data_IF_192322698412
#
_entry.id   IF_192322698412
#
_cell.length_a   1.000
_cell.length_b   1.000
_cell.length_c   1.000
_cell.angle_alpha   90.00
_cell.angle_beta   90.00
_cell.angle_gamma   90.00
#
_symmetry.space_group_name_H-M   'P 1'
#
loop_
_entity.id
_entity.type
_entity.pdbx_description
1 polymer ?
#
# COMPACT_ATOMS: atom_id res chain seq x y z
N UNK A 1 -18.26 -18.72 -4.85
CA UNK A 1 -18.61 -18.49 -6.67
C UNK A 1 -16.91 -18.34 -7.09
N UNK A 2 -16.37 -18.35 -8.44
CA UNK A 2 -15.26 -17.92 -8.67
C UNK A 2 -15.71 -16.49 -9.00
N UNK A 3 -14.20 -15.72 -8.90
CA UNK A 3 -14.26 -14.43 -9.22
C UNK A 3 -13.13 -14.07 -10.36
N UNK A 4 -13.65 -13.72 -11.36
CA UNK A 4 -12.45 -13.40 -12.56
C UNK A 4 -12.67 -11.80 -12.18
N UNK A 5 -11.64 -11.29 -12.00
CA UNK A 5 -11.03 -10.10 -12.11
C UNK A 5 -9.63 -9.70 -12.99
N UNK A 6 -9.73 -8.81 -13.68
CA UNK A 6 -8.54 -7.71 -13.93
C UNK A 6 -8.32 -6.51 -13.17
N UNK A 7 -6.56 -6.34 -12.86
CA UNK A 7 -6.24 -4.70 -12.85
C UNK A 7 -5.46 -4.50 -13.59
N UNK A 8 -6.15 -2.94 -13.94
CA UNK A 8 -5.46 -2.71 -15.13
C UNK A 8 -3.78 -1.56 -14.88
N UNK A 9 -2.99 -2.09 -15.12
CA UNK A 9 -1.91 -1.46 -14.99
C UNK A 9 -1.61 -0.10 -15.04
N UNK A 10 -0.76 0.83 -14.28
CA UNK A 10 -0.73 2.08 -14.43
C UNK A 10 -1.87 3.17 -13.95
N UNK A 11 -3.10 2.30 -13.18
CA UNK A 11 -3.89 2.68 -12.81
C UNK A 11 -4.66 2.47 -11.23
N UNK A 12 -5.78 3.55 -10.97
CA UNK A 12 -6.36 2.83 -10.04
C UNK A 12 -7.28 2.35 -9.94
N UNK A 13 -7.73 0.72 -9.38
CA UNK A 13 -8.77 -0.32 -9.03
C UNK A 13 -9.28 -0.06 -7.73
N UNK A 14 -10.49 0.37 -7.59
CA UNK A 14 -11.13 0.55 -6.06
C UNK A 14 -12.01 -0.65 -5.85
N UNK A 15 -11.66 -1.55 -5.02
CA UNK A 15 -12.34 -2.95 -4.32
C UNK A 15 -13.79 -2.45 -3.67
N UNK A 16 -15.48 -2.15 -3.93
CA UNK A 16 -16.12 -1.86 -2.71
C UNK A 16 -16.79 -3.05 -2.61
N UNK A 17 -17.83 -3.01 -1.62
CA UNK A 17 -18.93 -4.27 -1.31
C UNK A 17 -18.96 -4.25 -0.07
N UNK A 18 -19.90 -4.76 0.66
CA UNK A 18 -20.41 -4.97 2.12
C UNK A 18 -19.32 -5.16 3.12
N UNK A 19 -19.66 -4.90 4.20
CA UNK A 19 -18.78 -6.14 5.14
C UNK A 19 -19.08 -6.89 5.24
N UNK A 20 -17.50 -7.96 5.41
CA UNK A 20 -17.62 -9.36 5.00
C UNK A 20 -17.62 -10.12 4.08
N UNK A 21 -18.02 -9.57 3.13
CA UNK A 21 -17.65 -9.84 1.58
C UNK A 21 -16.10 -9.99 0.74
N UNK A 22 -15.18 -10.25 2.07
CA UNK A 22 -13.91 -10.31 1.27
C UNK A 22 -12.88 -10.01 0.59
N UNK A 23 -13.37 -8.49 1.08
CA UNK A 23 -12.43 -7.57 0.46
C UNK A 23 -10.78 -7.69 0.97
N UNK A 24 -10.63 -7.25 1.81
CA UNK A 24 -9.27 -7.90 2.84
C UNK A 24 -8.36 -9.15 2.16
N UNK A 25 -9.64 -9.84 2.74
CA UNK A 25 -8.91 -11.24 1.96
C UNK A 25 -8.69 -11.23 0.50
N UNK A 26 -8.98 -10.59 -0.28
CA UNK A 26 -8.66 -10.07 -1.84
C UNK A 26 -7.42 -9.52 -1.86
N UNK A 27 -7.56 -8.33 -1.11
CA UNK A 27 -6.38 -7.40 -1.33
C UNK A 27 -4.82 -8.47 -0.61
N UNK A 28 -5.03 -8.91 0.19
CA UNK A 28 -4.36 -9.88 0.83
C UNK A 28 -3.55 -10.98 0.13
N UNK A 29 -4.46 -11.13 -0.93
CA UNK A 29 -4.16 -12.49 -2.06
C UNK A 29 -3.55 -11.56 -3.20
N UNK A 30 -4.04 -10.71 -3.60
CA UNK A 30 -3.49 -9.66 -4.38
C UNK A 30 -2.15 -9.50 -4.36
N UNK A 31 -1.75 -9.21 -2.76
CA UNK A 31 -0.32 -9.02 -2.56
C UNK A 31 0.62 -9.60 -2.49
N UNK A 32 -0.10 -10.99 -2.48
CA UNK A 32 1.25 -12.32 -2.39
C UNK A 32 1.17 -12.93 -0.85
N UNK A 33 0.10 -12.14 -0.13
CA UNK A 33 0.86 -12.45 1.31
C UNK A 33 -0.62 -13.54 2.02
N UNK A 34 -1.70 -13.90 1.40
CA UNK A 34 -2.76 -15.10 1.74
C UNK A 34 -2.65 -15.91 0.04
N UNK A 35 -2.85 -17.08 0.29
CA UNK A 35 -3.11 -18.21 -0.99
C UNK A 35 -4.33 -18.47 -0.97
N UNK A 36 -4.40 -18.47 -2.75
CA UNK A 36 -6.02 -18.45 -2.69
C UNK A 36 -6.29 -19.54 -2.40
N UNK A 37 -7.60 -19.94 -1.99
CA UNK A 37 -8.19 -21.48 -1.49
C UNK A 37 -8.59 -22.10 -3.34
N UNK A 38 -9.21 -20.90 -3.69
CA UNK A 38 -9.46 -21.91 -5.13
C UNK A 38 -8.81 -20.80 -6.47
N UNK A 39 -8.36 -21.11 -7.57
CA UNK A 39 -7.83 -20.40 -8.38
C UNK A 39 -6.59 -20.18 -8.37
N UNK A 40 -6.52 -19.49 -9.32
CA UNK A 40 -4.97 -18.44 -9.59
C UNK A 40 -5.23 -16.34 -9.45
N UNK A 41 -4.07 -16.56 -9.10
CA UNK A 41 -3.69 -14.83 -8.93
C UNK A 41 -2.11 -14.82 -9.85
N UNK A 42 -2.20 -13.92 -11.03
CA UNK A 42 -1.16 -14.10 -11.73
C UNK A 42 -0.79 -12.73 -12.31
N UNK A 43 0.29 -12.17 -11.46
CA UNK A 43 1.15 -10.95 -11.99
C UNK A 43 1.05 -10.27 -13.40
N UNK A 44 1.32 -9.19 -14.33
CA UNK A 44 1.32 -8.62 -15.47
C UNK A 44 3.44 -9.75 -15.82
N UNK A 45 3.13 -9.80 -17.00
CA UNK A 45 4.39 -10.24 -17.17
C UNK A 45 5.93 -9.28 -16.79
N UNK A 46 5.91 -8.53 -16.82
CA UNK A 46 6.79 -6.87 -16.23
C UNK A 46 6.99 -7.25 -14.93
N UNK A 47 6.12 -7.69 -14.08
CA UNK A 47 6.25 -8.07 -12.62
C UNK A 47 7.16 -9.77 -12.31
N UNK A 48 7.18 -10.43 -12.96
CA UNK A 48 7.64 -11.53 -13.26
C UNK A 48 8.86 -12.00 -12.12
N UNK A 49 8.43 -12.82 -10.96
CA UNK A 49 9.36 -13.04 -10.24
C UNK A 49 10.24 -14.01 -10.41
N UNK A 50 11.39 -14.46 -9.95
CA UNK A 50 12.46 -15.40 -10.04
C UNK A 50 11.27 -17.07 -10.25
N UNK A 51 10.08 -16.91 -9.14
CA UNK A 51 9.45 -18.09 -9.51
C UNK A 51 8.27 -18.21 -10.48
N UNK A 52 7.89 -16.90 -11.37
CA UNK A 52 6.80 -16.76 -11.94
C UNK A 52 6.22 -16.26 -11.35
N UNK A 53 4.67 -16.40 -12.56
CA UNK A 53 4.12 -15.06 -12.31
C UNK A 53 2.91 -14.66 -10.62
N UNK A 54 3.37 -15.66 -10.04
CA UNK A 54 2.03 -15.99 -8.80
C UNK A 54 3.04 -15.22 -7.59
N UNK A 55 2.31 -14.36 -7.27
CA UNK A 55 2.99 -13.39 -6.31
C UNK A 55 3.31 -14.28 -4.93
N UNK A 56 2.31 -15.22 -4.58
CA UNK A 56 2.62 -15.96 -3.30
C UNK A 56 4.13 -16.74 -3.06
N UNK A 57 4.36 -17.16 -4.23
CA UNK A 57 5.79 -17.82 -4.47
C UNK A 57 7.18 -16.71 -4.32
N UNK A 58 6.95 -15.26 -4.47
CA UNK A 58 8.02 -14.61 -4.68
C UNK A 58 8.80 -14.31 -2.94
N UNK A 59 9.81 -14.27 -2.92
CA UNK A 59 10.59 -13.87 -2.03
C UNK A 59 9.86 -12.72 -1.21
N UNK A 60 10.36 -12.07 -0.05
CA UNK A 60 9.99 -11.08 0.16
C UNK A 60 10.38 -9.66 -0.11
N UNK A 61 11.79 -10.04 -0.62
CA UNK A 61 12.63 -8.87 -1.30
C UNK A 61 12.12 -8.77 -2.84
N UNK A 62 11.54 -9.63 -3.69
CA UNK A 62 10.67 -9.77 -4.63
C UNK A 62 9.56 -8.92 -4.63
N UNK A 63 8.80 -9.35 -3.66
CA UNK A 63 7.33 -8.25 -3.08
C UNK A 63 7.61 -6.51 -3.01
N UNK A 64 8.74 -6.92 -2.20
CA UNK A 64 8.85 -5.28 -1.83
C UNK A 64 9.35 -4.14 -3.09
N UNK A 65 9.48 -4.66 -4.19
CA UNK A 65 9.70 -3.94 -4.93
C UNK A 65 8.35 -4.03 -6.82
N UNK A 66 7.48 -4.86 -5.83
CA UNK A 66 6.96 -5.31 -6.98
C UNK A 66 4.91 -4.69 -6.63
N UNK A 67 5.21 -5.38 -5.07
CA UNK A 67 3.84 -5.17 -4.53
C UNK A 67 4.01 -5.10 -3.08
N UNK A 68 3.31 -3.93 -2.88
CA UNK A 68 3.59 -3.01 -1.46
C UNK A 68 1.92 -3.31 -0.83
N UNK A 69 1.89 -3.73 0.65
CA UNK A 69 0.43 -3.65 0.80
C UNK A 69 0.61 -2.87 2.55
N UNK A 70 -0.96 -2.10 2.52
CA UNK A 70 -0.73 -1.30 3.57
C UNK A 70 -2.25 -1.60 4.37
N UNK A 71 -1.99 -2.31 5.64
CA UNK A 71 -2.88 -3.49 6.01
C UNK A 71 -4.14 -2.22 6.42
N UNK A 72 -5.46 -2.99 6.51
CA UNK A 72 -6.12 -2.14 7.72
C UNK A 72 -5.86 -1.43 9.20
N UNK A 73 -5.26 -2.50 9.91
CA UNK A 73 -4.71 -2.09 10.98
C UNK A 73 -2.84 -1.31 10.49
N UNK A 74 -2.84 -0.34 11.16
CA UNK A 74 -1.43 -0.16 10.84
C UNK A 74 -0.05 -0.15 11.75
N UNK A 75 -0.85 -1.00 12.90
CA UNK A 75 0.84 -1.62 13.52
C UNK A 75 0.71 -3.05 13.58
N UNK A 76 0.46 -3.58 12.82
CA UNK A 76 1.14 -4.90 12.00
C UNK A 76 1.66 -4.54 11.44
N UNK A 77 2.42 -3.53 10.67
CA UNK A 77 3.05 -3.25 10.18
C UNK A 77 4.84 -2.62 10.43
N UNK A 78 4.65 -2.40 11.64
CA UNK A 78 5.78 -1.63 12.17
C UNK A 78 7.00 -2.13 13.29
N UNK A 79 8.33 -2.07 12.78
CA UNK A 79 9.16 -3.31 13.33
C UNK A 79 10.15 -2.40 14.03
N UNK A 80 10.21 -0.79 13.87
CA UNK A 80 11.41 -0.28 14.48
C UNK A 80 10.74 0.58 15.76
N UNK A 81 11.67 1.27 16.58
CA UNK A 81 11.49 2.14 17.24
C UNK A 81 11.21 3.50 16.96
N UNK A 82 11.38 4.14 15.98
CA UNK A 82 11.35 5.48 15.45
C UNK A 82 10.91 5.50 14.46
N UNK A 83 9.97 6.53 14.13
CA UNK A 83 9.21 6.58 12.89
C UNK A 83 10.08 7.00 11.38
N UNK A 84 11.25 7.52 11.52
CA UNK A 84 12.38 7.43 10.90
C UNK A 84 13.05 6.15 10.14
N UNK A 85 13.17 5.85 11.27
CA UNK A 85 13.54 3.78 10.79
C UNK A 85 12.84 2.86 10.43
N UNK A 86 11.46 3.43 10.94
CA UNK A 86 10.32 2.82 9.94
C UNK A 86 10.08 2.94 8.36
N UNK A 87 10.35 4.26 8.11
CA UNK A 87 10.55 4.57 6.65
C UNK A 87 11.83 4.07 6.02
N UNK A 88 12.82 3.87 6.79
CA UNK A 88 14.18 3.46 6.12
C UNK A 88 13.86 2.03 6.16
N UNK A 89 13.16 0.99 6.47
CA UNK A 89 13.24 -0.24 6.81
C UNK A 89 13.41 -1.21 4.92
N UNK A 90 12.12 -0.69 4.35
CA UNK A 90 12.16 -0.78 2.66
C UNK A 90 13.72 -0.72 2.18
N UNK A 91 13.87 0.45 2.15
CA UNK A 91 14.88 1.08 1.75
C UNK A 91 16.67 0.23 1.80
N UNK A 92 16.65 0.52 3.19
CA UNK A 92 17.65 -0.03 3.63
C UNK A 92 17.50 -1.94 3.46
N UNK A 93 16.60 -2.42 2.87
CA UNK A 93 16.40 -4.00 2.55
C UNK A 93 16.96 -3.89 1.28
N UNK A 94 16.34 -3.23 0.49
CA UNK A 94 16.90 -2.73 -1.22
C UNK A 94 18.12 -2.82 -1.24
N UNK A 95 18.86 -2.12 -0.28
CA UNK A 95 20.16 -1.74 0.18
C UNK A 95 21.00 -0.30 -0.81
N UNK A 96 19.61 0.48 -0.78
CA UNK A 96 20.11 2.11 -1.36
C UNK A 96 21.27 2.50 -0.32
N UNK A 97 22.13 3.18 -0.90
CA UNK A 97 22.92 4.37 0.10
C UNK A 97 21.94 5.22 0.70
N UNK A 98 22.73 5.62 1.65
CA UNK A 98 22.22 6.04 2.48
C UNK A 98 21.51 7.80 2.57
N UNK A 99 22.69 8.20 1.41
CA UNK A 99 22.01 9.63 0.85
C UNK A 99 20.66 9.67 0.36
N UNK A 100 20.33 8.69 -0.26
CA UNK A 100 18.84 8.06 -1.09
C UNK A 100 17.99 7.85 -0.13
N UNK A 101 17.77 7.10 1.19
CA UNK A 101 17.70 6.55 1.91
C UNK A 101 16.85 8.16 2.78
N UNK A 102 18.05 8.82 2.92
CA UNK A 102 17.73 10.23 3.88
C UNK A 102 16.47 11.14 2.95
N UNK A 103 16.96 11.06 2.05
CA UNK A 103 16.21 11.89 0.93
C UNK A 103 14.53 11.29 0.54
N UNK A 104 14.47 10.39 0.53
CA UNK A 104 13.17 9.52 0.14
C UNK A 104 12.67 9.83 1.87
N UNK A 105 13.05 9.58 2.89
CA UNK A 105 12.52 9.72 4.18
C UNK A 105 11.80 10.98 4.28
N UNK A 106 13.01 11.89 4.41
CA UNK A 106 12.79 13.23 4.89
C UNK A 106 11.50 14.06 3.80
N UNK A 107 11.78 13.70 2.64
CA UNK A 107 10.55 13.96 2.03
C UNK A 107 8.84 13.08 1.92
N UNK A 108 9.19 12.01 2.53
CA UNK A 108 7.90 11.20 3.17
C UNK A 108 7.39 11.85 4.45
N UNK A 109 8.20 12.25 5.40
CA UNK A 109 7.76 12.79 6.87
C UNK A 109 7.24 14.62 6.17
N UNK A 110 7.92 15.12 5.48
CA UNK A 110 7.15 16.08 5.54
C UNK A 110 6.06 16.11 4.42
N UNK A 111 5.54 15.42 3.33
CA UNK A 111 4.57 15.86 2.69
C UNK A 111 3.26 14.85 3.42
N UNK A 112 3.51 14.18 4.84
CA UNK A 112 2.59 13.37 5.33
C UNK A 112 2.91 13.97 6.77
N UNK A 113 3.31 15.41 7.17
CA UNK A 113 3.23 15.89 7.85
C UNK A 113 3.91 15.03 9.40
N UNK A 114 4.39 14.20 9.17
CA UNK A 114 5.22 13.50 10.05
C UNK A 114 6.85 13.94 10.95
N UNK A 115 7.34 15.18 10.65
CA UNK A 115 8.49 15.36 10.57
C UNK A 115 9.11 15.73 11.97
N UNK A 116 8.36 16.10 12.72
CA UNK A 116 8.08 16.43 13.83
C UNK A 116 8.54 15.37 14.95
N UNK A 117 7.63 13.71 14.17
CA UNK A 117 7.27 13.12 15.01
C UNK A 117 8.13 11.73 14.40
N UNK A 118 9.61 12.11 14.15
CA UNK A 118 11.27 11.51 13.17
C UNK A 118 11.12 10.11 14.22
N UNK A 119 11.75 10.91 15.19
CA UNK A 119 12.22 10.44 16.42
C UNK A 119 10.94 10.04 17.52
N UNK A 120 9.97 10.01 17.39
CA UNK A 120 8.75 9.06 18.05
C UNK A 120 8.64 7.62 17.92
N UNK A 121 8.28 7.17 18.67
CA UNK A 121 8.22 5.52 18.93
C UNK A 121 6.51 5.47 18.40
N UNK A 122 6.73 4.62 16.62
CA UNK A 122 5.47 4.38 16.27
C UNK A 122 4.34 3.91 16.90
N UNK A 123 4.11 3.37 17.55
CA UNK A 123 2.81 2.99 18.71
C UNK A 123 2.60 3.91 19.21
N UNK A 124 3.45 5.06 20.05
CA UNK A 124 2.99 6.13 20.45
C UNK A 124 2.03 7.12 19.47
N UNK A 125 2.08 7.04 18.27
CA UNK A 125 1.43 8.24 17.58
C UNK A 125 -0.24 8.02 17.33
N UNK A 126 -1.03 8.91 17.38
CA UNK A 126 -2.37 8.74 16.72
C UNK A 126 -2.66 7.71 16.03
N UNK A 127 -4.09 7.55 16.14
CA UNK A 127 -4.40 6.47 14.86
C UNK A 127 -4.41 7.45 13.24
N UNK A 128 -4.44 8.74 12.89
CA UNK A 128 -4.45 9.06 12.08
C UNK A 128 -2.93 9.11 11.78
N UNK A 129 -1.93 9.20 12.41
CA UNK A 129 -1.06 9.57 12.41
C UNK A 129 0.12 7.89 11.95
N UNK A 130 -0.69 7.20 12.80
CA UNK A 130 0.12 5.58 12.82
C UNK A 130 -0.27 5.21 10.92
N UNK A 131 -1.67 5.48 10.26
CA UNK A 131 -2.37 5.48 8.91
C UNK A 131 -1.55 6.26 8.04
N UNK A 132 -1.07 7.39 8.30
CA UNK A 132 0.08 8.24 7.59
C UNK A 132 1.52 7.84 7.05
N UNK A 133 1.93 7.43 8.68
CA UNK A 133 2.73 6.47 8.58
C UNK A 133 2.98 4.92 7.90
N UNK A 134 2.02 4.39 7.98
CA UNK A 134 1.66 2.96 7.40
C UNK A 134 1.48 3.03 5.57
N UNK A 135 1.04 4.27 5.30
CA UNK A 135 1.21 4.42 4.03
C UNK A 135 2.88 4.75 3.47
N UNK A 136 3.40 5.89 3.99
CA UNK A 136 4.77 6.11 3.90
C UNK A 136 5.74 4.96 3.65
N UNK A 137 5.15 3.99 4.49
CA UNK A 137 6.43 2.90 4.76
C UNK A 137 6.88 1.75 3.21
N UNK A 138 5.02 1.86 2.68
CA UNK A 138 5.34 1.12 1.74
C UNK A 138 5.31 1.73 0.64
N UNK A 139 5.32 3.30 -0.14
CA UNK A 139 5.95 4.48 -0.69
C UNK A 139 7.67 4.58 -0.94
N UNK A 140 8.04 4.21 0.58
CA UNK A 140 9.55 4.47 0.71
C UNK A 140 10.12 3.01 -0.04
N UNK A 141 9.90 2.16 -0.47
CA UNK A 141 10.04 1.18 -1.34
C UNK A 141 9.66 1.44 -2.58
N UNK A 142 9.01 1.88 -3.30
CA UNK A 142 8.25 2.68 -4.79
C UNK A 142 8.49 1.37 -5.26
N UNK A 143 7.41 0.29 -4.71
CA UNK A 143 6.72 -0.74 -5.45
C UNK A 143 5.79 -0.32 -6.82
N UNK A 144 5.85 -1.00 -7.84
CA UNK A 144 5.29 -1.09 -8.69
C UNK A 144 3.80 -1.26 -8.81
N UNK A 145 3.46 -2.00 -7.60
CA UNK A 145 1.78 -1.73 -7.44
C UNK A 145 1.74 -1.60 -6.00
N UNK A 146 0.95 -0.57 -5.42
CA UNK A 146 0.52 -0.34 -3.95
C UNK A 146 -1.24 -1.21 -4.09
N UNK A 147 -1.03 -2.07 -2.85
CA UNK A 147 -2.32 -2.42 -2.42
C UNK A 147 -2.84 -1.88 -0.99
N UNK A 148 -3.99 -1.45 -0.90
CA UNK A 148 -4.24 -0.41 0.47
C UNK A 148 -5.65 -1.23 0.36
N UNK A 149 -5.59 -1.41 2.12
CA UNK A 149 -6.83 -1.62 2.77
C UNK A 149 -7.07 -0.37 3.65
N UNK A 150 -8.45 0.06 3.64
CA UNK A 150 -9.32 1.58 4.12
C UNK A 150 -7.91 3.05 4.29
N UNK A 151 -7.48 3.12 3.35
CA UNK A 151 -6.41 3.92 3.43
C UNK A 151 -6.65 5.15 4.31
N UNK A 152 -7.78 5.65 4.19
CA UNK A 152 -8.27 7.35 4.91
C UNK A 152 -8.77 7.19 6.06
N UNK A 153 -8.81 5.54 6.43
CA UNK A 153 -10.14 5.39 7.52
C UNK A 153 -9.54 6.01 8.69
N UNK A 154 -9.81 7.20 9.53
CA UNK A 154 -9.33 7.97 10.49
C UNK A 154 -8.68 9.08 10.40
N UNK A 155 -8.87 9.47 9.41
CA UNK A 155 -7.99 10.35 8.91
C UNK A 155 -9.32 12.14 9.14
N UNK A 156 -8.13 12.86 9.86
CA UNK A 156 -8.57 14.11 9.12
C UNK A 156 -8.56 14.79 8.00
N UNK A 157 -9.11 15.65 7.39
CA UNK A 157 -9.14 16.30 6.06
C UNK A 157 -7.75 16.51 5.47
N UNK A 158 -6.66 16.79 6.86
CA UNK A 158 -5.38 17.27 6.12
C UNK A 158 -4.84 15.68 5.96
N UNK A 159 -4.66 14.67 6.52
CA UNK A 159 -4.23 13.81 6.57
C UNK A 159 -4.60 13.08 5.01
N UNK A 160 -6.20 13.19 5.06
CA UNK A 160 -6.93 12.74 3.79
C UNK A 160 -6.37 13.24 2.72
N UNK A 161 -6.07 14.49 2.19
CA UNK A 161 -5.78 14.94 1.59
C UNK A 161 -4.36 14.56 1.11
N UNK A 162 -3.27 14.50 1.80
CA UNK A 162 -2.10 14.11 2.37
C UNK A 162 -1.87 12.60 1.39
N UNK A 163 -2.64 11.28 1.74
CA UNK A 163 -2.62 10.20 1.24
C UNK A 163 -2.90 10.56 -0.16
N UNK A 164 -4.77 10.60 -0.30
CA UNK A 164 -4.93 10.76 -1.45
C UNK A 164 -3.75 11.49 -2.59
N UNK A 165 -3.46 12.77 -2.44
CA UNK A 165 -2.60 13.26 -3.03
C UNK A 165 -1.52 12.52 -3.73
N UNK A 166 -0.70 12.14 -2.47
CA UNK A 166 0.49 11.31 -2.64
C UNK A 166 -0.23 9.83 -3.39
N UNK A 167 -1.16 8.99 -3.71
CA UNK A 167 -1.83 8.19 -4.33
C UNK A 167 -1.67 8.39 -5.88
N UNK A 168 -2.27 9.53 -6.05
CA UNK A 168 -2.65 10.52 -7.20
C UNK A 168 -1.32 10.72 -7.95
N UNK A 169 0.11 11.26 -6.99
CA UNK A 169 0.90 11.00 -7.99
C UNK A 169 1.48 9.97 -8.35
N UNK A 170 2.31 8.95 -7.41
CA UNK A 170 2.02 7.66 -7.43
C UNK A 170 1.21 7.02 -9.12
N UNK A 171 0.10 7.22 -9.26
CA UNK A 171 -0.60 6.82 -10.32
C UNK A 171 -0.12 7.67 -11.37
N UNK A 172 -0.30 8.95 -11.27
CA UNK A 172 0.19 9.51 -12.52
C UNK A 172 1.85 9.43 -12.96
N UNK A 173 2.89 8.48 -11.99
CA UNK A 173 4.16 8.14 -12.41
C UNK A 173 4.08 6.52 -12.86
N UNK A 174 2.52 5.50 -13.12
CA UNK A 174 2.82 4.58 -13.35
C UNK A 174 2.64 3.42 -12.54
N UNK A 175 2.81 3.93 -11.62
CA UNK A 175 2.12 3.17 -10.34
C UNK A 175 1.13 2.37 -10.38
N UNK A 176 0.40 0.95 -10.36
CA UNK A 176 -0.37 0.62 -10.24
C UNK A 176 -1.23 0.86 -8.69
N UNK A 177 -2.30 1.20 -8.29
CA UNK A 177 -3.01 1.06 -7.48
C UNK A 177 -4.11 0.30 -6.77
N UNK A 178 -4.67 -0.45 -5.98
CA UNK A 178 -5.52 -1.04 -5.29
C UNK A 178 -5.84 -0.60 -4.15
N UNK A 179 -6.84 0.16 -4.37
CA UNK A 179 -7.46 0.59 -2.94
C UNK A 179 -8.88 -0.11 -2.23
N UNK A 180 -8.96 -1.15 -1.50
CA UNK A 180 -9.93 -1.39 -0.47
C UNK A 180 -10.83 -0.27 0.15
N UNK A 181 -11.76 0.58 0.01
CA UNK A 181 -12.70 1.50 0.36
C UNK A 181 -14.09 1.52 0.55
N UNK A 182 -14.64 2.05 1.33
CA UNK A 182 -16.45 2.58 1.49
C UNK A 182 -16.24 3.91 1.26
N UNK A 183 -14.84 4.85 1.31
CA UNK A 183 -15.07 5.95 1.05
C UNK A 183 -15.05 6.83 -0.30
N UNK A 184 -16.75 7.32 -0.49
CA UNK A 184 -17.10 8.07 -1.76
C UNK A 184 -16.63 8.67 -2.29
N UNK A 185 -15.48 9.51 -1.59
CA UNK A 185 -14.58 10.88 -1.99
C UNK A 185 -13.13 10.06 -2.30
N UNK A 186 -12.76 8.94 -1.71
CA UNK A 186 -11.40 8.54 -2.45
C UNK A 186 -12.12 7.62 -3.58
N UNK A 187 -13.00 7.14 -4.04
CA UNK A 187 -13.20 6.52 -4.80
C UNK A 187 -13.68 7.86 -6.07
N UNK A 188 -13.86 8.55 -5.55
CA UNK A 188 -14.08 9.97 -6.92
C UNK A 188 -13.01 10.38 -7.03
N UNK A 189 -11.83 10.53 -5.86
CA UNK A 189 -10.55 11.21 -6.31
C UNK A 189 -9.41 10.03 -6.91
N UNK A 190 -9.57 9.31 -7.16
CA UNK A 190 -8.72 7.64 -7.54
C UNK A 190 -9.11 7.97 -8.74
N UNK A 191 -10.27 7.68 -8.83
CA UNK A 191 -10.96 7.40 -10.27
C UNK A 191 -10.81 6.01 -10.79
N UNK A 192 -10.27 5.06 -11.83
CA UNK A 192 -10.54 4.16 -12.38
C UNK A 192 -11.20 3.54 -12.25
N UNK A 193 -10.83 1.95 -12.20
CA UNK A 193 -11.64 0.57 -12.34
C UNK A 193 -12.11 0.65 -11.30
N UNK A 194 -13.36 -0.24 -11.34
CA UNK A 194 -14.44 0.04 -9.95
C UNK A 194 -14.43 -1.74 -10.01
N UNK A 195 -14.22 -2.61 -8.99
CA UNK A 195 -14.38 -3.61 -8.70
C UNK A 195 -15.51 -3.98 -7.56
N UNK A 196 -16.78 -4.63 -7.92
CA UNK A 196 -17.58 -4.78 -6.88
C UNK A 196 -18.27 -6.08 -6.15
N UNK A 197 -17.63 -6.63 -5.03
CA UNK A 197 -17.94 -7.41 -4.33
C UNK A 197 -19.30 -7.91 -4.12
N UNK A 198 -19.82 -9.03 -4.30
CA UNK A 198 -21.33 -9.19 -3.53
C UNK A 198 -21.54 -10.20 -2.31
N UNK A 199 -22.12 -9.98 -1.42
CA UNK A 199 -22.03 -10.79 -0.17
C UNK A 199 -21.77 -12.30 -0.90
#
# INVERSE_FOLDING_TARGET
RGLELAVPDGTATVIVGPNGAGKSTLALTLAGLLDALHGTVEAAEGLRGRRGLDPIRWTSRELLTRIGMVFQDPEHQFLTQTVRDELAVGPRALGWDKERIDAVVDALLERLGLTALAAANPFTLSGGQKRRLSVATVLAAAPAVIVLDEPTFGQDRRGWIGIVSLLQEEIARGTTVVAVTHDADVIRHLGGHRIELAA
#
